data_IF_098947766087
#
_entry.id   IF_098947766087
#
_cell.length_a   1.000
_cell.length_b   1.000
_cell.length_c   1.000
_cell.angle_alpha   90.00
_cell.angle_beta   90.00
_cell.angle_gamma   90.00
#
_symmetry.space_group_name_H-M   'P 1'
#
loop_
_entity.id
_entity.type
_entity.pdbx_description
1 polymer ?
#
# COMPACT_ATOMS: atom_id res chain seq x y z
N UNK A 1 -22.36 -34.48 -81.00
CA UNK A 1 -23.04 -34.41 -79.66
C UNK A 1 -22.36 -34.59 -78.66
N UNK A 2 -22.71 -33.78 -78.03
CA UNK A 2 -22.89 -33.25 -76.34
C UNK A 2 -22.34 -34.53 -75.64
N UNK A 3 -20.90 -33.72 -74.46
CA UNK A 3 -20.62 -34.05 -72.79
C UNK A 3 -21.03 -35.06 -72.33
N UNK A 4 -20.71 -35.28 -70.77
CA UNK A 4 -19.91 -34.93 -70.09
C UNK A 4 -18.57 -35.37 -69.39
N UNK A 5 -17.71 -34.31 -68.92
CA UNK A 5 -16.91 -34.81 -68.18
C UNK A 5 -17.48 -34.95 -66.82
N UNK A 6 -17.60 -36.02 -65.99
CA UNK A 6 -16.97 -35.77 -64.29
C UNK A 6 -16.32 -35.58 -63.48
N UNK A 7 -16.72 -34.85 -62.83
CA UNK A 7 -15.52 -33.68 -61.58
C UNK A 7 -15.79 -34.81 -60.20
N UNK A 8 -15.01 -35.64 -60.01
CA UNK A 8 -15.14 -36.20 -58.51
C UNK A 8 -14.52 -35.23 -57.58
N UNK A 9 -15.26 -34.74 -56.63
CA UNK A 9 -15.37 -33.90 -55.59
C UNK A 9 -14.60 -34.58 -54.19
N UNK A 10 -13.49 -34.10 -53.79
CA UNK A 10 -13.44 -34.74 -52.40
C UNK A 10 -13.53 -33.97 -51.43
N UNK A 11 -13.97 -35.08 -50.31
CA UNK A 11 -14.52 -34.50 -49.48
C UNK A 11 -13.44 -33.71 -48.13
N UNK A 12 -13.36 -33.10 -47.21
CA UNK A 12 -12.23 -32.75 -45.91
C UNK A 12 -12.81 -33.95 -44.85
N UNK A 13 -11.79 -34.02 -44.06
CA UNK A 13 -12.16 -34.99 -42.45
C UNK A 13 -12.70 -34.12 -41.72
N UNK A 14 -13.81 -34.83 -40.61
CA UNK A 14 -14.43 -34.09 -39.69
C UNK A 14 -13.25 -33.68 -38.64
N UNK A 15 -13.09 -32.66 -38.42
CA UNK A 15 -12.31 -32.42 -36.74
C UNK A 15 -13.25 -32.60 -35.78
N UNK A 16 -11.93 -33.42 -34.67
CA UNK A 16 -11.98 -33.49 -33.24
C UNK A 16 -13.34 -32.68 -32.03
N UNK A 17 -13.97 -32.87 -31.62
CA UNK A 17 -14.23 -31.82 -31.04
C UNK A 17 -13.76 -31.83 -29.32
N UNK A 18 -13.05 -30.96 -29.61
CA UNK A 18 -12.43 -30.47 -28.14
C UNK A 18 -13.59 -30.12 -26.37
N UNK A 19 -13.53 -31.64 -26.11
CA UNK A 19 -14.22 -31.47 -24.43
C UNK A 19 -13.64 -30.34 -23.29
N UNK A 20 -14.34 -29.44 -22.88
CA UNK A 20 -13.99 -28.42 -22.31
C UNK A 20 -13.75 -29.20 -20.77
N UNK A 21 -12.51 -29.00 -20.38
CA UNK A 21 -11.57 -28.95 -18.93
C UNK A 21 -12.49 -27.80 -18.03
N UNK A 22 -12.96 -28.15 -16.88
CA UNK A 22 -13.24 -27.73 -15.83
C UNK A 22 -12.51 -26.60 -15.54
N UNK A 23 -12.70 -25.38 -15.91
CA UNK A 23 -11.50 -24.44 -15.05
C UNK A 23 -11.86 -24.39 -13.55
N UNK A 24 -10.74 -24.48 -12.85
CA UNK A 24 -10.74 -24.00 -11.41
C UNK A 24 -10.46 -22.46 -11.52
N UNK A 25 -11.59 -22.01 -11.32
CA UNK A 25 -11.91 -20.79 -10.74
C UNK A 25 -10.78 -20.40 -9.30
N UNK A 26 -9.80 -19.38 -9.87
CA UNK A 26 -8.95 -19.01 -8.53
C UNK A 26 -9.62 -18.12 -7.86
N UNK A 27 -10.12 -18.63 -6.55
CA UNK A 27 -10.60 -17.13 -5.57
C UNK A 27 -9.52 -15.87 -5.92
N UNK A 28 -10.39 -14.66 -6.88
CA UNK A 28 -9.66 -13.76 -6.50
C UNK A 28 -8.89 -13.62 -5.47
N UNK A 29 -7.92 -12.70 -5.26
CA UNK A 29 -7.29 -12.76 -3.58
C UNK A 29 -8.28 -11.76 -3.25
N UNK A 30 -9.00 -11.58 -2.51
CA UNK A 30 -9.83 -10.78 -2.00
C UNK A 30 -8.92 -8.88 -1.83
N UNK A 31 -9.13 -8.18 -2.63
CA UNK A 31 -9.02 -7.07 -1.99
C UNK A 31 -8.71 -6.61 -1.00
N UNK A 32 -7.37 -6.15 0.34
CA UNK A 32 -7.60 -5.64 1.47
C UNK A 32 -8.12 -4.52 1.83
N UNK A 33 -8.20 -5.27 3.41
CA UNK A 33 -9.27 -4.03 3.70
C UNK A 33 -8.89 -2.71 3.63
N UNK A 34 -7.70 -2.03 3.46
CA UNK A 34 -7.61 -0.86 3.58
C UNK A 34 -5.64 -1.11 2.54
N UNK A 35 -5.44 -0.09 2.01
CA UNK A 35 -4.76 0.41 1.30
C UNK A 35 -3.44 1.62 1.55
N UNK A 36 -2.84 1.65 1.70
CA UNK A 36 -1.84 3.00 1.73
C UNK A 36 -0.39 3.04 0.61
N UNK A 37 -0.07 3.90 0.03
CA UNK A 37 0.98 4.40 -0.83
C UNK A 37 1.56 5.77 -0.86
N UNK A 38 2.61 5.91 -0.58
CA UNK A 38 3.37 7.00 -1.49
C UNK A 38 3.43 7.36 -2.83
N UNK A 39 3.03 8.54 -3.21
CA UNK A 39 3.90 8.72 -5.24
C UNK A 39 5.27 8.40 -5.16
N UNK A 40 5.95 8.43 -4.08
CA UNK A 40 7.68 8.37 -4.14
C UNK A 40 7.83 7.65 -2.62
N UNK A 41 8.44 6.37 -3.00
CA UNK A 41 9.21 5.89 -2.03
C UNK A 41 10.54 6.60 -1.39
N UNK A 42 11.38 6.74 -2.14
CA UNK A 42 12.90 7.70 -1.99
C UNK A 42 12.48 8.97 -1.59
N UNK A 43 12.56 9.57 -0.75
CA UNK A 43 12.28 11.17 -0.65
C UNK A 43 13.11 11.69 0.12
N UNK A 44 13.35 13.37 -0.60
CA UNK A 44 14.85 14.27 0.07
C UNK A 44 14.29 15.28 1.14
N UNK A 45 15.36 15.60 2.26
CA UNK A 45 14.67 16.88 2.98
C UNK A 45 14.26 17.84 1.72
N UNK A 46 12.80 18.38 2.53
CA UNK A 46 12.62 19.65 1.67
C UNK A 46 11.42 18.81 0.93
N UNK A 47 11.33 17.91 0.31
CA UNK A 47 10.44 16.93 -0.34
C UNK A 47 9.03 17.40 0.35
N UNK A 48 8.12 17.36 -1.01
CA UNK A 48 6.70 17.33 -0.22
C UNK A 48 5.69 16.38 -0.54
N UNK A 49 5.63 15.10 0.26
CA UNK A 49 5.48 13.95 -0.11
C UNK A 49 3.43 14.02 -0.28
N UNK A 50 3.54 12.86 -1.37
CA UNK A 50 2.08 12.82 -1.50
C UNK A 50 1.36 11.32 -1.20
N UNK A 51 0.51 11.29 -0.37
CA UNK A 51 0.14 9.93 -0.03
C UNK A 51 -1.29 9.34 -0.47
N UNK A 52 -1.64 8.48 -0.89
CA UNK A 52 -3.05 7.81 -1.05
C UNK A 52 -3.51 6.68 0.18
N UNK A 53 -4.52 6.90 0.30
CA UNK A 53 -5.20 5.70 1.12
C UNK A 53 -6.58 4.96 0.17
N UNK A 54 -7.06 4.03 0.14
CA UNK A 54 -8.23 3.57 -0.27
C UNK A 54 -8.77 2.19 0.65
N UNK A 55 -9.91 2.67 0.98
CA UNK A 55 -10.64 1.64 2.22
C UNK A 55 -11.68 1.04 1.16
N UNK A 56 -11.46 -0.40 1.47
CA UNK A 56 -12.55 -1.22 0.88
C UNK A 56 -14.02 -0.94 1.05
N UNK A 57 -14.23 -0.92 2.70
CA UNK A 57 -15.54 -0.48 3.18
C UNK A 57 -15.47 0.96 4.06
N UNK A 58 -16.59 1.59 4.19
CA UNK A 58 -16.75 2.85 5.06
C UNK A 58 -16.23 2.26 6.80
N UNK A 59 -15.83 3.54 7.20
CA UNK A 59 -15.11 3.34 8.25
C UNK A 59 -14.15 4.46 9.20
N UNK A 60 -13.84 5.00 10.30
CA UNK A 60 -12.90 5.63 10.72
C UNK A 60 -11.34 5.28 10.54
N UNK A 61 -10.89 6.18 9.74
CA UNK A 61 -9.65 6.43 9.43
C UNK A 61 -8.98 7.19 10.67
N UNK A 62 -7.41 6.57 10.67
CA UNK A 62 -6.64 7.19 10.95
C UNK A 62 -4.68 6.61 10.07
N UNK A 63 -4.28 7.80 9.87
CA UNK A 63 -3.01 8.26 9.10
C UNK A 63 -1.76 8.37 10.17
N UNK A 64 -0.77 7.71 10.48
CA UNK A 64 0.24 8.24 11.38
C UNK A 64 1.53 7.67 10.56
N UNK A 65 2.39 8.55 10.90
CA UNK A 65 4.06 8.36 10.54
C UNK A 65 4.70 8.64 11.28
N UNK A 66 5.74 7.75 11.68
CA UNK A 66 6.83 7.82 11.91
C UNK A 66 7.85 8.30 11.41
N UNK A 67 8.70 9.31 11.49
CA UNK A 67 9.93 9.67 10.67
C UNK A 67 11.11 9.18 10.82
N UNK A 68 12.10 9.10 10.51
CA UNK A 68 13.36 8.51 10.18
C UNK A 68 14.58 8.97 11.90
N UNK A 69 13.73 10.05 12.36
CA UNK A 69 14.49 10.79 13.48
C UNK A 69 13.58 9.72 14.52
N UNK A 70 12.54 8.93 14.24
CA UNK A 70 11.59 8.44 15.72
C UNK A 70 10.31 9.51 15.95
N UNK A 71 10.80 11.01 14.99
CA UNK A 71 8.98 10.89 15.87
C UNK A 71 7.66 10.49 14.89
N UNK A 72 6.55 10.88 15.70
CA UNK A 72 5.39 10.24 15.19
C UNK A 72 4.30 11.48 15.23
N UNK A 73 4.00 11.28 13.67
CA UNK A 73 3.15 12.14 13.43
C UNK A 73 1.80 11.91 12.84
N UNK A 74 0.45 12.47 13.39
CA UNK A 74 -0.61 12.09 12.76
C UNK A 74 -1.06 13.41 11.30
N UNK A 75 -1.04 12.29 10.34
CA UNK A 75 -1.13 12.92 8.67
C UNK A 75 -2.62 13.22 8.58
N UNK A 76 -3.62 12.10 9.16
CA UNK A 76 -4.96 12.18 9.01
C UNK A 76 -5.45 11.57 10.34
N UNK A 77 -6.97 11.99 10.98
CA UNK A 77 -6.75 13.31 10.25
C UNK A 77 -6.41 14.50 10.81
N UNK A 78 -5.96 15.47 10.13
CA UNK A 78 -5.47 17.08 10.60
C UNK A 78 -5.58 17.60 11.76
N UNK A 79 -6.67 17.50 12.30
CA UNK A 79 -6.92 17.57 13.39
C UNK A 79 -7.50 16.84 14.64
N UNK A 80 -7.17 16.18 15.88
CA UNK A 80 -8.24 15.35 16.32
C UNK A 80 -10.06 15.89 16.33
N UNK A 81 -10.33 16.50 16.58
CA UNK A 81 -12.14 17.32 16.40
C UNK A 81 -12.49 16.92 15.01
N UNK A 82 -11.45 16.96 13.38
CA UNK A 82 -12.07 16.76 12.20
C UNK A 82 -12.19 15.84 12.15
N UNK A 83 -13.82 15.40 10.95
CA UNK A 83 -14.52 14.07 10.90
C UNK A 83 -13.11 12.67 10.22
N UNK A 84 -13.14 12.21 10.69
CA UNK A 84 -12.18 11.05 10.41
C UNK A 84 -13.16 9.56 9.43
N UNK A 85 -14.50 9.66 9.13
CA UNK A 85 -15.64 9.16 8.20
C UNK A 85 -14.90 8.69 6.88
N UNK A 86 -14.60 7.46 6.42
CA UNK A 86 -14.67 7.72 4.68
C UNK A 86 -15.66 6.71 4.60
N UNK A 87 -15.62 6.42 3.22
CA UNK A 87 -16.65 5.96 2.76
C UNK A 87 -15.96 4.95 1.91
N UNK A 88 -16.28 3.82 1.82
CA UNK A 88 -15.64 2.44 1.15
C UNK A 88 -15.51 2.74 -0.60
N UNK A 89 -14.93 2.04 -1.28
CA UNK A 89 -14.56 1.71 -2.40
C UNK A 89 -14.04 3.37 -3.13
N UNK A 90 -13.56 4.13 -2.42
CA UNK A 90 -12.96 5.46 -2.99
C UNK A 90 -11.50 5.57 -2.68
N UNK A 91 -10.75 6.16 -3.62
CA UNK A 91 -9.01 6.40 -3.51
C UNK A 91 -9.15 8.10 -2.71
N UNK A 92 -8.86 8.23 -0.91
CA UNK A 92 -8.65 9.29 -0.94
C UNK A 92 -7.14 10.11 -0.68
N UNK A 93 -6.79 11.23 -1.14
CA UNK A 93 -5.65 11.95 -1.16
C UNK A 93 -5.00 12.22 0.80
N UNK A 94 -4.48 11.89 1.17
CA UNK A 94 -4.17 12.58 2.02
C UNK A 94 -3.91 14.01 2.28
N UNK A 95 -4.24 14.94 2.66
CA UNK A 95 -3.74 16.59 3.04
C UNK A 95 -3.31 17.25 3.81
N UNK A 96 -2.38 17.59 4.47
CA UNK A 96 -2.42 18.39 5.29
C UNK A 96 -2.88 19.71 5.40
N UNK A 97 -2.53 20.07 6.41
CA UNK A 97 -3.30 22.04 6.76
C UNK A 97 -2.99 22.84 5.53
N UNK A 98 -4.49 22.99 5.52
CA UNK A 98 -4.41 24.41 4.62
C UNK A 98 -4.14 23.96 2.63
N UNK A 99 -4.96 21.95 2.79
CA UNK A 99 -4.66 21.27 1.66
C UNK A 99 -3.69 20.96 0.89
N UNK A 100 -2.44 21.41 1.65
CA UNK A 100 -0.81 21.39 0.98
C UNK A 100 -0.82 19.69 1.07
N UNK A 101 0.09 18.76 0.83
CA UNK A 101 0.90 17.60 0.57
C UNK A 101 0.53 16.87 2.13
N UNK A 102 0.56 15.36 2.01
CA UNK A 102 0.07 14.73 3.27
C UNK A 102 1.21 15.57 4.58
N UNK A 103 2.61 15.70 3.86
CA UNK A 103 3.78 15.95 5.05
C UNK A 103 4.74 16.38 3.66
N UNK A 104 5.39 17.60 4.52
CA UNK A 104 7.48 17.97 4.19
C UNK A 104 8.26 17.21 5.21
N UNK A 105 9.22 16.76 4.11
CA UNK A 105 9.96 15.59 4.84
C UNK A 105 11.51 17.28 5.59
N UNK A 106 11.30 16.73 6.95
CA UNK A 106 12.09 17.70 7.47
C UNK A 106 13.08 16.99 8.43
N UNK A 107 13.22 15.66 8.61
CA UNK A 107 14.14 14.38 9.01
C UNK A 107 15.42 14.66 8.34
N UNK A 108 16.41 13.81 9.13
CA UNK A 108 17.28 12.95 8.45
C UNK A 108 17.56 11.95 7.29
N UNK A 109 18.32 11.79 6.78
CA UNK A 109 18.62 10.74 5.85
C UNK A 109 18.68 9.39 6.78
N UNK A 110 17.54 8.29 6.63
CA UNK A 110 17.48 6.97 6.96
C UNK A 110 16.01 6.42 6.72
N UNK A 111 14.97 6.18 7.34
CA UNK A 111 14.27 5.56 7.23
C UNK A 111 12.76 5.86 7.87
N UNK A 112 11.57 5.99 6.96
CA UNK A 112 10.40 6.46 8.10
C UNK A 112 9.06 5.35 7.43
N UNK A 113 8.56 5.43 8.19
CA UNK A 113 6.95 4.06 8.13
C UNK A 113 6.21 5.26 8.31
N UNK A 114 4.58 5.03 7.64
CA UNK A 114 3.54 5.48 7.14
C UNK A 114 2.26 4.14 7.20
N UNK A 115 1.57 4.31 8.26
CA UNK A 115 0.60 3.56 8.92
C UNK A 115 -0.57 4.18 8.91
N UNK A 116 -1.87 3.59 8.23
CA UNK A 116 -3.04 3.60 7.98
C UNK A 116 -4.04 2.69 8.40
N UNK A 117 -4.67 3.00 9.60
CA UNK A 117 -5.71 1.59 10.35
C UNK A 117 -7.18 2.72 9.67
N UNK A 118 -8.04 1.60 10.09
CA UNK A 118 -9.82 1.94 9.67
C UNK A 118 -10.03 0.88 11.08
N UNK A 119 -10.94 1.34 11.43
CA UNK A 119 -11.77 0.48 11.98
C UNK A 119 -13.35 0.94 11.47
N UNK A 120 -14.32 -0.04 12.03
CA UNK A 120 -15.36 -0.05 12.07
C UNK A 120 -16.25 0.93 13.50
N UNK A 121 -15.80 1.20 14.17
CA UNK A 121 -16.12 2.17 15.53
C UNK A 121 -15.26 3.07 15.43
N UNK A 122 -16.25 4.33 16.19
CA UNK A 122 -15.50 5.67 16.42
C UNK A 122 -13.95 5.64 16.81
N UNK A 123 -12.94 5.87 16.32
CA UNK A 123 -11.87 6.14 17.01
C UNK A 123 -11.93 7.19 18.12
N UNK A 124 -10.85 7.35 18.83
CA UNK A 124 -10.93 7.69 20.57
C UNK A 124 -9.56 8.66 20.88
N UNK A 125 -9.66 9.96 20.84
CA UNK A 125 -8.56 10.69 20.48
C UNK A 125 -7.94 11.26 22.02
N UNK A 126 -8.62 11.52 22.80
CA UNK A 126 -8.73 12.21 23.91
C UNK A 126 -7.27 12.17 24.60
N UNK A 127 -6.92 10.94 24.64
CA UNK A 127 -5.46 10.80 25.02
C UNK A 127 -4.39 11.19 24.25
N UNK A 128 -4.85 11.30 23.10
CA UNK A 128 -3.25 12.14 22.29
C UNK A 128 -4.02 13.74 22.02
N UNK A 129 -4.96 14.10 22.52
CA UNK A 129 -5.18 15.69 21.99
C UNK A 129 -5.32 16.26 23.38
N UNK A 130 -4.73 17.66 23.04
CA UNK A 130 -4.65 18.25 24.22
C UNK A 130 -5.41 19.92 23.43
N UNK A 131 -6.25 20.84 24.19
CA UNK A 131 -6.81 21.85 23.43
C UNK A 131 -7.36 21.87 22.06
N UNK A 132 -7.78 20.62 21.59
CA UNK A 132 -8.33 20.74 20.02
C UNK A 132 -7.07 20.09 18.95
N UNK A 133 -5.67 20.13 19.37
CA UNK A 133 -4.55 19.45 18.65
C UNK A 133 -4.05 18.65 19.29
N UNK A 134 -3.08 17.61 18.77
CA UNK A 134 -2.62 16.45 18.69
C UNK A 134 -1.52 16.93 19.61
N UNK A 135 -1.17 16.26 20.73
CA UNK A 135 -0.12 16.41 21.48
C UNK A 135 0.43 15.40 21.30
N UNK A 136 1.55 15.83 20.53
CA UNK A 136 2.94 15.15 20.04
C UNK A 136 3.64 14.74 21.21
N UNK A 137 4.01 15.08 22.37
CA UNK A 137 4.69 14.79 23.59
C UNK A 137 4.03 13.20 24.18
N UNK A 138 2.82 13.00 23.98
CA UNK A 138 2.41 11.44 24.22
C UNK A 138 2.44 10.24 23.10
N UNK A 139 2.40 10.90 21.94
CA UNK A 139 2.65 10.55 20.73
C UNK A 139 4.38 9.71 20.71
N UNK A 140 5.31 10.49 21.05
CA UNK A 140 6.66 10.29 20.24
C UNK A 140 7.23 9.51 22.08
N UNK A 141 6.69 9.57 23.35
CA UNK A 141 7.17 8.94 24.53
C UNK A 141 6.93 7.48 23.99
N UNK A 142 6.19 6.63 23.06
CA UNK A 142 6.29 5.20 22.76
C UNK A 142 7.37 4.94 22.09
N UNK A 143 7.56 6.38 20.53
CA UNK A 143 8.44 5.56 19.52
C UNK A 143 10.05 5.12 19.75
N UNK A 144 10.09 5.73 21.65
CA UNK A 144 11.45 5.59 21.83
C UNK A 144 12.14 4.83 22.09
N UNK A 145 11.77 3.62 21.97
CA UNK A 145 12.22 2.14 23.14
C UNK A 145 12.14 0.93 21.46
N UNK A 146 11.05 1.37 20.66
CA UNK A 146 10.91 0.01 19.46
C UNK A 146 10.96 0.41 18.09
N UNK A 147 10.48 -0.41 17.07
CA UNK A 147 10.34 -0.80 15.77
C UNK A 147 8.84 0.19 15.31
N UNK A 148 9.29 0.83 14.30
CA UNK A 148 8.30 2.39 14.30
C UNK A 148 6.90 1.71 13.58
N UNK A 149 7.05 0.09 12.77
CA UNK A 149 5.52 -0.28 13.06
C UNK A 149 4.84 -0.91 14.12
N UNK A 150 5.55 -1.39 14.97
CA UNK A 150 4.75 -1.67 16.68
C UNK A 150 4.43 -0.38 16.82
N UNK A 151 5.49 0.95 17.10
CA UNK A 151 5.16 1.82 18.06
C UNK A 151 3.37 2.78 17.09
N UNK A 152 3.76 2.23 16.13
CA UNK A 152 2.21 2.47 15.27
C UNK A 152 1.19 2.09 15.57
N UNK A 153 1.25 0.95 15.76
CA UNK A 153 0.16 -0.45 16.12
C UNK A 153 -0.40 0.13 17.38
N UNK A 154 0.31 0.21 18.18
CA UNK A 154 0.70 0.23 19.92
C UNK A 154 -0.26 1.43 19.87
N UNK A 155 -0.37 2.61 19.37
CA UNK A 155 -0.87 3.60 19.14
C UNK A 155 -2.77 3.67 18.76
N UNK A 156 -2.62 2.99 17.40
CA UNK A 156 -3.70 2.51 16.95
C UNK A 156 -4.57 1.89 17.56
N UNK A 157 -4.19 1.03 18.42
CA UNK A 157 -4.78 -0.21 19.05
C UNK A 157 -5.72 0.66 20.43
N UNK A 158 -4.37 1.70 20.88
CA UNK A 158 -5.51 2.20 22.38
C UNK A 158 -6.36 3.33 21.63
N UNK A 159 -6.52 4.16 20.29
CA UNK A 159 -7.34 4.74 19.84
C UNK A 159 -8.41 4.11 18.95
N UNK A 160 -8.54 2.90 19.09
CA UNK A 160 -9.64 2.17 18.16
C UNK A 160 -10.22 1.31 19.37
N UNK A 161 -9.54 0.65 20.47
CA UNK A 161 -10.15 0.02 21.61
C UNK A 161 -10.52 -1.38 21.42
N UNK A 162 -10.72 -1.53 19.94
CA UNK A 162 -11.27 -2.95 19.24
C UNK A 162 -10.65 -3.40 17.88
N UNK A 163 -10.87 -4.18 17.31
CA UNK A 163 -10.24 -4.61 15.98
C UNK A 163 -10.57 -2.97 15.40
N UNK A 164 -9.10 -3.95 14.30
CA UNK A 164 -8.65 -2.17 13.49
C UNK A 164 -8.44 -3.08 12.07
N UNK A 165 -8.81 -2.82 10.87
CA UNK A 165 -7.92 -3.21 9.46
C UNK A 165 -6.68 -2.43 9.34
N UNK A 166 -5.46 -2.71 9.02
CA UNK A 166 -4.68 -2.04 8.86
C UNK A 166 -3.67 -2.24 7.30
N UNK A 167 -2.68 -1.21 7.16
CA UNK A 167 -1.76 -1.60 6.12
C UNK A 167 -0.58 -0.31 6.26
N UNK A 168 0.55 -0.65 5.98
CA UNK A 168 1.67 0.31 5.83
C UNK A 168 2.46 0.34 4.70
N UNK A 169 3.21 1.39 4.48
CA UNK A 169 4.51 1.66 4.10
C UNK A 169 5.43 2.19 4.21
N UNK A 170 6.51 2.11 3.94
CA UNK A 170 7.82 2.42 4.66
C UNK A 170 8.18 3.72 3.43
N UNK A 171 9.16 4.26 3.54
CA UNK A 171 10.45 5.75 2.68
C UNK A 171 11.29 5.45 3.19
N UNK A 172 12.58 6.16 2.40
CA UNK A 172 13.71 6.22 2.41
C UNK A 172 13.47 7.60 2.49
N UNK A 173 14.44 8.57 2.96
CA UNK A 173 14.81 9.84 3.06
C UNK A 173 16.70 9.75 2.78
N UNK A 174 16.50 10.69 1.34
CA UNK A 174 18.29 10.03 0.78
C UNK A 174 18.75 11.51 0.70
N UNK A 175 20.08 11.71 1.22
CA UNK A 175 20.79 12.49 1.04
C UNK A 175 21.35 13.05 -0.31
N UNK A 176 21.36 11.97 -1.17
CA UNK A 176 21.89 11.77 -2.49
C UNK A 176 20.99 11.99 -4.01
N UNK A 177 21.74 13.40 -4.71
CA UNK A 177 21.05 13.60 -5.64
C UNK A 177 20.53 12.52 -6.59
N UNK A 178 18.84 12.81 -6.79
CA UNK A 178 18.26 11.88 -7.40
C UNK A 178 18.84 11.54 -9.01
N UNK A 179 19.38 10.56 -9.33
CA UNK A 179 19.23 10.35 -11.09
C UNK A 179 18.26 10.05 -11.27
N UNK A 180 17.01 10.75 -11.53
CA UNK A 180 15.34 10.76 -11.59
C UNK A 180 14.97 9.87 -12.41
N UNK A 181 15.30 8.23 -11.81
CA UNK A 181 14.53 7.23 -12.30
C UNK A 181 12.85 7.76 -11.86
N UNK A 182 12.60 7.81 -12.95
CA UNK A 182 10.70 8.00 -12.59
C UNK A 182 10.42 6.49 -12.51
N UNK A 183 9.85 6.50 -11.35
CA UNK A 183 9.37 5.45 -10.56
C UNK A 183 7.56 5.75 -11.28
N UNK A 184 8.20 4.88 -12.31
CA UNK A 184 6.14 4.77 -13.26
C UNK A 184 5.22 4.69 -12.28
N UNK A 185 3.83 5.45 -12.31
CA UNK A 185 3.00 4.99 -11.97
C UNK A 185 2.35 3.23 -10.98
N UNK A 186 2.79 3.02 -10.15
CA UNK A 186 2.36 2.15 -9.22
C UNK A 186 1.16 1.79 -9.22
N UNK A 187 0.42 1.02 -10.39
CA UNK A 187 -1.21 1.35 -10.74
C UNK A 187 -1.25 -0.61 -9.92
N UNK A 188 -1.96 -0.86 -8.25
CA UNK A 188 -1.78 -1.93 -7.57
C UNK A 188 -2.74 -2.94 -8.44
N UNK A 189 -3.62 -2.15 -9.33
CA UNK A 189 -4.50 -3.13 -10.09
C UNK A 189 -4.01 -3.76 -11.58
N UNK A 190 -2.46 -3.83 -11.60
CA UNK A 190 -2.35 -3.90 -13.08
C UNK A 190 -0.55 -4.88 -12.53
N UNK A 191 -0.64 -6.05 -12.17
CA UNK A 191 0.32 -7.00 -12.20
C UNK A 191 1.21 -7.14 -13.82
N UNK A 192 2.11 -6.32 -13.95
CA UNK A 192 3.29 -6.57 -15.22
C UNK A 192 4.08 -8.22 -15.22
N UNK A 193 3.72 -9.07 -14.53
CA UNK A 193 4.67 -10.03 -14.19
C UNK A 193 3.74 -11.50 -14.95
N UNK A 194 2.58 -11.28 -15.49
CA UNK A 194 1.96 -12.38 -16.35
C UNK A 194 2.83 -12.10 -18.10
N UNK A 195 3.73 -12.98 -18.27
CA UNK A 195 4.20 -13.37 -19.57
C UNK A 195 4.61 -14.64 -19.93
N UNK A 196 4.27 -15.60 -20.38
CA UNK A 196 4.33 -17.07 -20.73
C UNK A 196 5.77 -16.89 -22.12
N UNK A 197 6.56 -17.56 -21.75
CA UNK A 197 7.46 -17.53 -22.60
C UNK A 197 8.92 -16.65 -22.34
N UNK A 198 9.89 -17.18 -22.46
CA UNK A 198 11.47 -17.75 -23.11
C UNK A 198 12.48 -16.34 -22.31
N UNK A 199 13.41 -16.33 -21.01
CA UNK A 199 14.23 -15.50 -21.04
C UNK A 199 15.34 -15.19 -20.21
N UNK A 200 16.17 -16.13 -19.85
CA UNK A 200 16.93 -15.62 -18.62
C UNK A 200 17.66 -14.70 -18.09
N UNK A 201 17.17 -14.78 -16.95
CA UNK A 201 17.38 -13.91 -15.63
C UNK A 201 18.98 -14.49 -15.08
N UNK A 202 19.61 -13.47 -15.36
CA UNK A 202 20.81 -13.49 -14.73
C UNK A 202 20.82 -12.16 -13.09
N UNK A 203 20.51 -13.34 -12.12
CA UNK A 203 20.46 -13.13 -11.05
C UNK A 203 21.71 -12.43 -10.34
N UNK A 204 21.71 -11.35 -9.74
CA UNK A 204 22.54 -10.74 -8.44
C UNK A 204 21.90 -9.97 -7.43
N UNK A 205 21.28 -9.93 -6.49
CA UNK A 205 22.58 -10.83 -5.14
C UNK A 205 21.22 -10.84 -4.35
N UNK A 206 21.70 -12.52 -3.22
CA UNK A 206 21.00 -13.37 -2.79
C UNK A 206 21.76 -12.02 -1.01
N UNK A 207 20.72 -11.93 0.11
CA UNK A 207 21.33 -12.06 1.40
C UNK A 207 20.74 -12.97 2.43
N UNK A 208 21.50 -14.09 2.84
CA UNK A 208 21.09 -15.17 3.26
C UNK A 208 20.66 -15.19 5.05
N UNK A 209 19.57 -15.33 4.69
CA UNK A 209 18.78 -15.57 6.78
C UNK A 209 19.68 -17.22 7.24
N UNK A 210 20.67 -17.48 8.25
CA UNK A 210 20.87 -18.47 9.03
C UNK A 210 19.81 -18.54 10.16
N UNK A 211 19.58 -19.82 9.82
CA UNK A 211 18.68 -20.27 10.71
C UNK A 211 19.57 -21.23 11.62
N UNK A 212 19.76 -21.41 12.94
CA UNK A 212 20.84 -22.15 13.76
C UNK A 212 20.06 -23.13 14.79
N UNK A 213 19.63 -23.98 14.39
CA UNK A 213 19.48 -25.69 14.81
C UNK A 213 20.36 -25.73 16.34
N UNK A 214 19.95 -25.86 17.01
CA UNK A 214 20.41 -26.48 18.66
C UNK A 214 19.98 -27.76 18.66
N UNK A 215 20.74 -28.70 18.80
CA UNK A 215 20.79 -30.36 18.97
C UNK A 215 20.70 -30.65 20.42
#
# INVERSE_FOLDING_TARGET
MFVPLMLSLLLPPPTPSAVPSPSLANPSAADPPIKVWLSNDVLMRGDRARMHVKATQDGYLVVLRADADGHIRVLFPVDPGDSNFVRGGRKLEIRGRGGREAFTVDEREGSGTVLAARSTTPLKFDEFARGGHWDYRTLSTQAADSDAERALLDIVQRMAGDHFDYDEVSYTVSNQPRYRRYAGWYNPWYDPFYYPGFGLRVGFFARPYRYRLFR
#
